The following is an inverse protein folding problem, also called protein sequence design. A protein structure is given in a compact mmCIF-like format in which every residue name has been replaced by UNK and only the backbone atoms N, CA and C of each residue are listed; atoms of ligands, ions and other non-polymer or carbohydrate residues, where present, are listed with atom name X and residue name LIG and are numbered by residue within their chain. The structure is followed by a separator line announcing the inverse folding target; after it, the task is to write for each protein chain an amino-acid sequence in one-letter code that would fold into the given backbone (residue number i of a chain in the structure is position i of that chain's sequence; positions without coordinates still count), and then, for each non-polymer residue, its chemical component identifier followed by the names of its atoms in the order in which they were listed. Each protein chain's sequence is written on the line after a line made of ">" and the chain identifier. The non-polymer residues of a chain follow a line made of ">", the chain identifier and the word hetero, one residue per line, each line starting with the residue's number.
data_IF_128500066837
#
_entry.id   IF_128500066837
#
_cell.length_a   1.000
_cell.length_b   1.000
_cell.length_c   1.000
_cell.angle_alpha   90.00
_cell.angle_beta   90.00
_cell.angle_gamma   90.00
#
_symmetry.space_group_name_H-M   'P 1'
#
loop_
_entity.id
_entity.type
_entity.pdbx_description
1 polymer ?
#
# COMPACT_ATOMS: atom_id res chain seq x y z
N UNK A 1 1.52 1.97 25.33
CA UNK A 1 0.24 3.16 24.97
C UNK A 1 -0.12 2.42 23.78
N UNK A 2 -1.48 2.80 23.61
CA UNK A 2 -2.25 1.92 22.48
C UNK A 2 -2.00 2.48 21.04
N UNK A 3 -1.22 1.58 19.94
CA UNK A 3 -0.66 1.81 19.25
C UNK A 3 -1.56 2.27 18.09
N UNK A 4 -1.88 3.78 17.96
CA UNK A 4 -2.59 4.25 17.18
C UNK A 4 -2.64 3.77 15.56
N UNK A 5 -4.63 3.67 15.58
CA UNK A 5 -4.89 3.25 14.22
C UNK A 5 -4.65 1.82 14.26
N UNK A 6 -4.25 1.01 15.70
CA UNK A 6 -4.75 -0.34 15.31
C UNK A 6 -5.99 -1.24 15.10
N UNK A 7 -7.01 -0.80 15.02
CA UNK A 7 -7.98 -1.26 14.95
C UNK A 7 -8.11 -0.82 13.07
N UNK A 8 -7.85 0.28 12.82
CA UNK A 8 -8.14 0.42 11.45
C UNK A 8 -7.11 -0.59 10.16
N UNK A 9 -5.71 -0.12 10.83
CA UNK A 9 -4.78 -1.16 10.44
C UNK A 9 -4.98 -2.59 10.44
N UNK A 10 -5.12 -3.45 11.36
CA UNK A 10 -5.55 -4.55 11.86
C UNK A 10 -6.69 -5.07 10.90
N UNK A 11 -7.63 -4.02 10.44
CA UNK A 11 -9.26 -4.40 9.59
C UNK A 11 -8.66 -4.22 8.45
N UNK A 12 -8.00 -3.39 7.78
CA UNK A 12 -7.21 -3.51 6.87
C UNK A 12 -6.39 -4.65 6.20
N UNK A 13 -5.41 -5.03 6.90
CA UNK A 13 -4.72 -6.45 7.11
C UNK A 13 -5.16 -6.86 6.82
N UNK A 14 -6.29 -7.55 7.42
CA UNK A 14 -7.68 -8.70 7.47
C UNK A 14 -8.29 -8.63 5.85
N UNK A 15 -8.75 -7.57 5.53
CA UNK A 15 -9.41 -7.08 4.40
C UNK A 15 -8.47 -7.57 2.82
N UNK A 16 -7.19 -7.09 3.23
CA UNK A 16 -6.42 -6.76 2.14
C UNK A 16 -5.57 -8.41 1.64
N UNK A 17 -5.73 -9.34 3.07
CA UNK A 17 -5.27 -10.62 3.04
C UNK A 17 -6.73 -11.82 2.02
N UNK A 18 -7.64 -11.38 2.77
CA UNK A 18 -8.97 -12.22 2.33
C UNK A 18 -9.54 -11.92 1.01
N UNK A 19 -9.13 -10.59 0.55
CA UNK A 19 -9.50 -10.31 -0.98
C UNK A 19 -8.90 -10.74 -2.41
N UNK A 20 -9.53 -11.07 -3.60
CA UNK A 20 -8.83 -11.23 -4.31
C UNK A 20 -8.78 -10.25 -5.37
N UNK A 21 -9.62 -9.48 -5.88
CA UNK A 21 -9.38 -8.36 -6.51
C UNK A 21 -8.98 -7.00 -5.17
N UNK A 22 -7.84 -6.68 -6.21
CA UNK A 22 -7.75 -5.48 -5.22
C UNK A 22 -6.95 -4.37 -6.56
N UNK A 23 -7.59 -2.81 -6.20
CA UNK A 23 -7.47 -1.76 -7.35
C UNK A 23 -7.38 -0.71 -6.40
N UNK A 24 -5.85 0.17 -6.80
CA UNK A 24 -5.99 1.44 -6.38
C UNK A 24 -6.35 2.48 -7.46
N UNK A 25 -7.55 3.71 -7.75
CA UNK A 25 -7.55 4.44 -8.46
C UNK A 25 -6.35 5.77 -7.74
N UNK A 26 -5.85 6.47 -8.92
CA UNK A 26 -4.97 7.61 -8.48
C UNK A 26 -5.62 8.64 -9.30
N UNK A 27 -5.17 9.71 -8.86
CA UNK A 27 -5.67 11.05 -9.56
C UNK A 27 -4.65 11.93 -8.93
N UNK A 28 -3.83 12.64 -9.79
CA UNK A 28 -3.03 14.09 -9.37
C UNK A 28 -2.32 13.42 -8.00
N UNK A 29 -1.20 12.13 -8.42
CA UNK A 29 -0.81 11.71 -7.20
C UNK A 29 -1.26 11.86 -6.29
N UNK A 30 -3.18 11.46 -6.05
CA UNK A 30 -3.47 10.85 -4.92
C UNK A 30 -3.99 9.72 -5.02
N UNK A 31 -4.46 8.19 -4.05
CA UNK A 31 -5.51 7.55 -3.71
C UNK A 31 -6.17 8.40 -3.62
N UNK A 32 -7.42 8.07 -4.72
CA UNK A 32 -9.16 8.34 -4.82
C UNK A 32 -9.84 6.82 -4.06
N UNK A 33 -9.43 6.34 -4.84
CA UNK A 33 -10.22 4.73 -4.33
C UNK A 33 -9.03 3.37 -4.07
N UNK A 34 -9.53 3.11 -2.93
CA UNK A 34 -8.87 1.60 -2.82
C UNK A 34 -9.94 0.44 -2.88
N UNK A 35 -10.24 -0.12 -3.82
CA UNK A 35 -11.25 -1.59 -3.96
C UNK A 35 -11.22 -2.45 -3.94
N UNK A 36 -11.47 -3.09 -3.07
CA UNK A 36 -11.41 -4.77 -2.38
C UNK A 36 -12.34 -5.60 -2.58
N UNK A 37 -12.36 -6.08 -3.80
CA UNK A 37 -13.50 -7.02 -4.17
C UNK A 37 -14.79 -6.52 -4.52
N UNK A 38 -14.59 -5.04 -5.11
CA UNK A 38 -15.80 -4.38 -5.27
C UNK A 38 -15.96 -3.71 -4.42
N UNK A 39 -15.46 -3.33 -3.35
CA UNK A 39 -15.78 -2.71 -2.60
C UNK A 39 -14.60 -1.55 -1.86
N UNK A 40 -15.63 -0.14 -1.55
CA UNK A 40 -14.76 1.21 -1.70
C UNK A 40 -14.49 1.02 0.05
N UNK A 41 -12.88 0.81 0.36
CA UNK A 41 -12.08 0.88 1.86
C UNK A 41 -11.47 1.87 1.53
N UNK A 42 -11.48 3.44 1.10
CA UNK A 42 -10.68 4.60 1.00
C UNK A 42 -10.84 5.33 2.19
N UNK A 43 -12.05 4.88 3.12
CA UNK A 43 -12.19 5.80 4.23
C UNK A 43 -11.55 5.11 5.51
N UNK A 44 -11.27 3.85 5.62
CA UNK A 44 -10.38 2.72 6.40
C UNK A 44 -9.08 3.44 6.34
N UNK A 45 -8.13 3.96 5.15
CA UNK A 45 -6.80 4.74 4.73
C UNK A 45 -7.02 6.08 5.74
N UNK A 46 -8.13 6.50 5.64
CA UNK A 46 -8.13 8.29 5.78
C UNK A 46 -8.24 8.26 7.76
N UNK A 47 -8.79 6.69 8.45
CA UNK A 47 -8.70 6.72 9.43
C UNK A 47 -7.55 7.01 10.42
N UNK A 48 -6.25 6.71 9.35
CA UNK A 48 -5.45 5.80 9.71
C UNK A 48 -4.33 7.54 9.81
N UNK A 49 -4.83 8.70 10.37
CA UNK A 49 -4.32 10.23 10.52
C UNK A 49 -3.49 10.71 9.17
N UNK A 50 -3.88 10.34 7.99
CA UNK A 50 -3.50 10.66 6.64
C UNK A 50 -3.79 11.86 6.40
N UNK A 51 -5.02 12.53 7.74
CA UNK A 51 -5.53 13.86 7.34
C UNK A 51 -4.12 14.76 8.27
N UNK A 52 -3.33 14.48 8.79
CA UNK A 52 -2.70 15.45 9.22
C UNK A 52 -0.74 15.09 8.17
N UNK A 53 -0.56 14.60 7.76
CA UNK A 53 0.06 14.72 6.62
C UNK A 53 -0.37 15.07 4.78
N UNK A 54 0.27 14.89 4.07
CA UNK A 54 0.34 14.60 2.41
C UNK A 54 -0.97 14.05 2.28
N UNK A 55 -1.79 13.23 2.98
CA UNK A 55 -3.19 12.66 2.60
C UNK A 55 -2.70 11.58 2.42
N UNK A 56 -3.74 10.68 1.29
CA UNK A 56 -3.31 10.01 0.62
C UNK A 56 -2.21 9.70 -0.90
N UNK A 57 -1.45 11.26 -0.73
CA UNK A 57 -0.45 11.66 -1.67
C UNK A 57 0.78 10.55 -1.53
N UNK A 58 1.34 9.78 -2.61
CA UNK A 58 2.13 9.53 -2.58
C UNK A 58 3.40 10.59 -2.33
N UNK A 59 4.06 9.51 -1.54
CA UNK A 59 5.65 10.23 -0.51
C UNK A 59 7.11 9.07 -1.62
N UNK A 60 6.52 8.00 -1.49
CA UNK A 60 7.94 7.30 -2.24
C UNK A 60 6.78 6.43 -3.98
N UNK A 61 7.99 6.74 -4.86
CA UNK A 61 7.92 5.75 -6.40
C UNK A 61 9.50 5.36 -6.46
N UNK A 62 9.07 3.78 -6.71
CA UNK A 62 10.59 2.70 -6.97
C UNK A 62 10.59 1.91 -7.67
N UNK A 63 11.30 1.57 -8.44
CA UNK A 63 11.14 0.18 -9.14
C UNK A 63 12.26 -0.72 -9.48
N UNK A 64 11.45 -2.22 -8.60
CA UNK A 64 12.23 -3.18 -8.45
C UNK A 64 12.73 -3.87 -10.17
N UNK A 65 13.64 -4.06 -10.28
CA UNK A 65 14.59 -4.98 -11.35
C UNK A 65 14.94 -6.49 -10.98
N UNK A 66 14.76 -6.67 -10.01
CA UNK A 66 15.52 -8.26 -9.84
C UNK A 66 14.41 -9.02 -10.31
N UNK A 67 14.33 -9.89 -10.99
CA UNK A 67 13.43 -11.35 -11.94
C UNK A 67 13.83 -12.15 -10.86
N UNK A 68 14.81 -12.45 -10.21
CA UNK A 68 15.24 -13.53 -9.87
C UNK A 68 14.53 -13.87 -8.57
N UNK A 69 14.28 -12.75 -7.45
CA UNK A 69 13.80 -12.64 -5.87
C UNK A 69 12.25 -13.33 -6.02
N UNK A 70 11.69 -12.97 -7.69
CA UNK A 70 10.03 -13.25 -7.41
C UNK A 70 10.01 -15.12 -7.20
N UNK A 71 10.44 -16.06 -7.88
CA UNK A 71 10.75 -17.69 -7.03
C UNK A 71 10.56 -17.68 -5.75
N UNK A 72 11.18 -17.04 -5.46
CA UNK A 72 11.31 -17.26 -3.64
C UNK A 72 10.72 -16.71 -2.56
N UNK A 73 9.89 -15.36 -3.41
CA UNK A 73 9.30 -14.19 -2.75
C UNK A 73 8.06 -14.99 -1.77
N UNK A 74 8.25 -14.13 -0.31
CA UNK A 74 6.88 -14.70 0.01
C UNK A 74 6.39 -13.22 0.34
N UNK A 75 5.37 -12.68 0.07
CA UNK A 75 4.78 -11.40 0.01
C UNK A 75 4.01 -11.56 1.29
N UNK A 76 3.71 -12.25 2.23
CA UNK A 76 3.09 -12.11 3.26
C UNK A 76 4.48 -11.43 4.41
N UNK A 77 5.57 -11.50 4.41
CA UNK A 77 6.66 -11.27 5.07
C UNK A 77 8.02 -10.40 4.44
N UNK A 78 7.98 -9.25 4.94
CA UNK A 78 9.06 -8.54 4.86
C UNK A 78 8.95 -7.57 3.41
N UNK A 79 8.02 -6.20 3.27
CA UNK A 79 8.03 -5.52 2.09
C UNK A 79 8.59 -4.95 2.04
N UNK A 80 10.14 -4.71 2.93
CA UNK A 80 11.42 -4.24 1.87
C UNK A 80 12.06 -5.04 0.71
N UNK A 81 11.83 -6.54 1.25
CA UNK A 81 12.67 -7.28 0.76
C UNK A 81 11.91 -7.11 -1.00
N UNK A 82 10.46 -7.58 -0.29
CA UNK A 82 9.87 -7.33 -2.13
C UNK A 82 9.92 -6.19 -2.72
N UNK A 83 10.35 -4.93 -2.03
CA UNK A 83 10.51 -3.51 -3.69
C UNK A 83 11.15 -4.54 -4.23
N UNK A 84 12.06 -4.71 -4.15
CA UNK A 84 13.13 -4.96 -4.95
C UNK A 84 12.85 -6.19 -6.12
N UNK A 85 11.50 -6.55 -5.73
CA UNK A 85 10.82 -7.71 -7.40
C UNK A 85 10.63 -6.91 -8.79
N UNK A 86 10.82 -7.37 -9.82
CA UNK A 86 10.94 -6.85 -11.05
C UNK A 86 9.07 -6.22 -10.86
N UNK A 87 9.13 -4.89 -10.88
CA UNK A 87 7.84 -4.19 -11.05
C UNK A 87 8.10 -2.78 -10.29
N UNK A 88 7.37 -1.83 -10.20
CA UNK A 88 6.77 -0.80 -9.22
C UNK A 88 6.13 -1.44 -7.76
N UNK A 89 7.07 0.02 -7.42
CA UNK A 89 6.29 0.20 -5.64
C UNK A 89 6.11 1.23 -5.30
N UNK A 90 5.30 2.38 -5.01
CA UNK A 90 4.68 3.30 -4.53
C UNK A 90 4.04 3.11 -3.07
N UNK A 91 4.43 4.26 -2.40
CA UNK A 91 4.62 4.67 -0.67
C UNK A 91 3.49 5.78 -0.75
N UNK A 92 2.80 5.89 0.27
CA UNK A 92 2.19 6.87 1.02
C UNK A 92 2.46 6.50 2.70
N UNK A 93 2.76 7.96 3.29
CA UNK A 93 2.93 8.63 4.82
C UNK A 93 4.23 8.26 5.12
N UNK A 94 3.99 8.92 6.75
CA UNK A 94 5.52 8.78 7.00
C UNK A 94 5.38 8.03 8.72
N UNK A 95 6.73 7.59 8.51
CA UNK A 95 6.63 6.56 9.86
C UNK A 95 6.40 7.33 11.43
N UNK A 96 6.69 8.53 11.52
CA UNK A 96 6.63 9.57 12.31
C UNK A 96 5.59 9.87 12.83
N UNK A 97 4.55 9.73 11.95
CA UNK A 97 2.82 10.33 12.14
C UNK A 97 2.01 9.87 11.80
N UNK A 98 2.31 9.17 10.54
CA UNK A 98 1.38 7.55 10.28
C UNK A 98 1.50 6.70 10.01
N UNK A 99 1.31 5.51 9.46
CA UNK A 99 1.66 4.38 8.90
C UNK A 99 2.10 4.59 7.98
N UNK A 100 3.22 4.02 7.41
CA UNK A 100 4.00 4.09 6.24
C UNK A 100 3.42 2.77 5.67
N UNK A 101 2.82 2.68 4.24
CA UNK A 101 1.71 1.73 3.40
C UNK A 101 2.71 1.51 2.03
N UNK A 102 3.34 0.65 1.91
CA UNK A 102 3.84 0.29 0.22
C UNK A 102 2.69 -0.65 -0.43
N UNK A 103 2.55 -0.04 -1.67
CA UNK A 103 1.92 -1.00 -3.02
C UNK A 103 2.88 -1.56 -3.74
N UNK A 104 2.96 -2.85 -3.54
CA UNK A 104 3.87 -3.70 -4.92
C UNK A 104 2.92 -3.94 -5.72
N UNK A 105 3.00 -3.41 -7.15
CA UNK A 105 2.67 -4.19 -8.51
C UNK A 105 3.87 -4.66 -9.13
N UNK A 106 3.85 -6.37 -9.66
CA UNK A 106 4.96 -6.80 -10.84
C UNK A 106 3.70 -6.18 -12.27
N UNK A 107 2.93 -5.53 -12.19
CA UNK A 107 1.67 -5.22 -13.49
C UNK A 107 1.37 -3.90 -13.63
N UNK A 108 1.58 -2.62 -12.99
CA UNK A 108 1.74 -1.40 -13.14
C UNK A 108 2.56 -1.11 -13.81
N UNK A 109 2.04 -0.42 -15.21
CA UNK A 109 2.80 0.27 -16.35
C UNK A 109 3.10 1.63 -16.48
N UNK A 110 4.07 2.36 -16.12
CA UNK A 110 4.29 3.96 -16.15
C UNK A 110 4.06 4.22 -17.79
N UNK A 111 3.47 5.20 -18.29
CA UNK A 111 3.08 5.57 -19.53
C UNK A 111 4.18 6.85 -19.95
#
# INVERSE_FOLDING_TARGET
>A
MRERHHNALTYLLKKVNSSQEKYIHIEDNTITHLILDGRDETSILLEMDYGLERNLSFTEIGFGCNKNIEKNLNWQINSIMNQGVYGTHIGIGMAQKSPYIDFISQSIKII
#
